data_IF_647083961678
#
_entry.id   IF_647083961678
#
_cell.length_a   1.000
_cell.length_b   1.000
_cell.length_c   1.000
_cell.angle_alpha   90.00
_cell.angle_beta   90.00
_cell.angle_gamma   90.00
#
_symmetry.space_group_name_H-M   'P 1'
#
loop_
_entity.id
_entity.type
_entity.pdbx_description
1 polymer ?
#
# COMPACT_ATOMS: atom_id res chain seq x y z
N UNK A 1 19.49 -1.08 -1.67
CA UNK A 1 18.24 -1.03 -1.01
C UNK A 1 17.19 -0.88 -2.21
N UNK A 2 15.65 -1.75 -2.04
CA UNK A 2 14.85 -0.85 -2.90
C UNK A 2 14.04 -0.11 -2.26
N UNK A 3 13.88 1.07 -3.78
CA UNK A 3 13.35 2.50 -3.00
C UNK A 3 11.70 1.80 -3.46
N UNK A 4 11.05 0.61 -2.58
CA UNK A 4 9.36 0.45 -2.40
C UNK A 4 8.82 1.39 -1.79
N UNK A 5 7.56 1.01 -1.80
CA UNK A 5 6.39 1.83 -0.37
C UNK A 5 6.12 0.86 0.21
N UNK A 6 5.97 1.33 1.35
CA UNK A 6 5.52 0.69 2.46
C UNK A 6 4.97 1.27 3.09
N UNK A 7 3.60 0.73 3.66
CA UNK A 7 3.24 1.22 4.74
C UNK A 7 2.58 -0.01 5.87
N UNK A 8 2.95 1.14 7.09
CA UNK A 8 2.75 -0.10 8.42
C UNK A 8 1.70 0.28 9.26
N UNK A 9 1.12 -0.78 9.45
CA UNK A 9 -0.36 -0.97 10.44
C UNK A 9 0.04 -1.05 11.84
N UNK A 10 0.21 -0.69 12.71
CA UNK A 10 -0.20 -0.70 14.43
C UNK A 10 -1.34 -1.12 15.19
N UNK A 11 -1.22 -2.30 15.68
CA UNK A 11 -2.03 -2.11 16.95
C UNK A 11 -1.55 -1.46 17.81
N UNK A 12 -2.15 0.01 18.84
CA UNK A 12 -1.93 0.68 19.51
C UNK A 12 -2.33 0.02 21.14
N UNK A 13 -1.71 -0.37 21.86
CA UNK A 13 -2.42 0.10 23.23
C UNK A 13 -1.68 -2.01 23.43
N UNK A 14 -1.28 -2.93 22.35
CA UNK A 14 -1.21 -4.18 22.20
C UNK A 14 -0.17 -4.42 23.26
N UNK A 15 0.75 -3.57 23.33
CA UNK A 15 2.28 -4.06 23.90
C UNK A 15 1.95 -4.18 25.65
N UNK A 16 0.81 -3.60 25.88
CA UNK A 16 0.10 -3.87 27.17
C UNK A 16 -0.03 -5.11 27.51
N UNK A 17 -1.56 -5.87 26.44
CA UNK A 17 -1.84 -6.84 26.54
C UNK A 17 -0.87 -8.23 27.03
N UNK A 18 -0.03 -8.09 25.92
CA UNK A 18 1.07 -8.81 25.55
C UNK A 18 2.19 -9.44 26.82
N UNK A 19 2.47 -8.23 27.18
CA UNK A 19 3.32 -8.56 28.81
C UNK A 19 2.28 -8.71 29.73
N UNK A 20 1.34 -9.14 29.64
CA UNK A 20 0.69 -10.16 30.65
C UNK A 20 0.25 -11.27 30.40
N UNK A 21 0.74 -11.68 28.89
CA UNK A 21 0.39 -13.24 28.84
C UNK A 21 1.38 -14.23 27.84
N UNK A 22 1.82 -14.79 28.58
CA UNK A 22 3.00 -15.86 28.66
C UNK A 22 2.54 -17.06 27.62
N UNK A 23 1.23 -16.84 26.94
CA UNK A 23 1.04 -18.02 26.41
C UNK A 23 1.53 -17.91 24.61
N UNK A 24 1.54 -19.38 24.19
CA UNK A 24 2.05 -19.40 22.64
C UNK A 24 0.70 -19.21 21.46
N UNK A 25 -0.70 -18.96 22.45
CA UNK A 25 -1.97 -19.39 21.83
C UNK A 25 -2.27 -17.76 21.60
N UNK A 26 -1.76 -16.69 22.11
CA UNK A 26 -1.73 -15.38 21.64
C UNK A 26 -0.89 -15.01 20.74
N UNK A 27 0.05 -15.37 20.39
CA UNK A 27 1.04 -14.83 19.41
C UNK A 27 0.39 -15.81 18.44
N UNK A 28 -0.11 -16.73 18.03
CA UNK A 28 -0.50 -17.48 16.53
C UNK A 28 -2.14 -16.33 16.14
N UNK A 29 -2.89 -16.28 17.73
CA UNK A 29 -3.99 -15.67 17.18
C UNK A 29 -3.77 -14.04 16.63
N UNK A 30 -2.81 -13.56 17.61
CA UNK A 30 -2.34 -12.10 16.94
C UNK A 30 -1.51 -12.47 15.32
N UNK A 31 -1.37 -13.44 14.99
CA UNK A 31 -0.33 -13.48 13.60
C UNK A 31 -1.68 -13.85 12.94
N UNK A 32 -2.31 -14.78 12.67
CA UNK A 32 -3.74 -15.08 12.02
C UNK A 32 -4.38 -13.41 12.16
N UNK A 33 -4.74 -13.12 13.35
CA UNK A 33 -5.49 -11.73 12.71
C UNK A 33 -4.64 -10.51 11.23
N UNK A 34 -2.95 -10.44 12.00
CA UNK A 34 -2.60 -9.12 11.36
C UNK A 34 -2.43 -9.98 9.68
N UNK A 35 -1.83 -11.33 9.15
CA UNK A 35 -2.09 -12.18 8.08
C UNK A 35 -3.73 -11.49 7.51
N UNK A 36 -4.51 -12.00 8.05
CA UNK A 36 -6.04 -11.75 7.48
C UNK A 36 -6.46 -9.97 7.03
N UNK A 37 -5.61 -9.14 8.02
CA UNK A 37 -5.84 -7.83 7.70
C UNK A 37 -5.17 -7.57 6.37
N UNK A 38 -3.41 -7.94 6.69
CA UNK A 38 -2.47 -7.85 5.24
C UNK A 38 -3.11 -8.37 3.73
N UNK A 39 -3.97 -9.28 3.72
CA UNK A 39 -4.55 -9.92 2.81
C UNK A 39 -5.89 -8.84 2.57
N UNK A 40 -6.70 -8.85 3.28
CA UNK A 40 -7.61 -7.52 3.21
C UNK A 40 -7.55 -6.54 2.70
N UNK A 41 -6.24 -6.05 3.14
CA UNK A 41 -5.46 -4.56 2.51
C UNK A 41 -5.04 -4.73 1.21
N UNK A 42 -4.10 -5.68 0.78
CA UNK A 42 -3.91 -6.27 -0.71
C UNK A 42 -4.74 -6.50 -1.28
N UNK A 43 -5.75 -7.19 -1.11
CA UNK A 43 -6.81 -7.47 -1.79
C UNK A 43 -7.88 -5.89 -2.52
N UNK A 44 -7.90 -5.17 -1.27
CA UNK A 44 -8.59 -3.67 -1.58
C UNK A 44 -7.72 -3.08 -2.90
N UNK A 45 -6.67 -2.77 -2.23
CA UNK A 45 -5.29 -2.17 -2.76
C UNK A 45 -5.47 -2.82 -4.46
N UNK A 46 -5.42 -3.81 -4.35
CA UNK A 46 -5.28 -4.93 -6.01
C UNK A 46 -6.29 -3.96 -6.69
N UNK A 47 -7.76 -3.91 -6.08
CA UNK A 47 -8.72 -3.32 -7.04
C UNK A 47 -8.62 -2.02 -7.41
N UNK A 48 -8.12 -1.23 -6.18
CA UNK A 48 -7.63 0.58 -6.62
C UNK A 48 -6.28 0.85 -7.43
N UNK A 49 -5.41 -0.65 -7.48
CA UNK A 49 -4.29 0.06 -8.32
C UNK A 49 -4.13 0.28 -9.67
N UNK A 50 -4.08 1.49 -10.35
CA UNK A 50 -3.88 1.74 -12.02
C UNK A 50 -3.51 0.57 -12.38
N UNK A 51 -3.93 0.06 -13.96
CA UNK A 51 -3.95 -1.54 -14.31
C UNK A 51 -3.21 -0.81 -15.97
N UNK A 52 -2.02 -1.01 -16.20
CA UNK A 52 -1.26 -0.70 -17.39
C UNK A 52 -1.11 -2.36 -17.85
N UNK A 53 -0.03 -3.21 -17.20
CA UNK A 53 0.38 -4.31 -17.37
C UNK A 53 -0.05 -5.05 -16.53
N UNK A 54 -0.63 -4.30 -15.36
CA UNK A 54 -0.80 -5.39 -13.79
C UNK A 54 0.63 -5.07 -13.06
N UNK A 55 1.43 -5.12 -13.40
CA UNK A 55 2.98 -5.22 -12.61
C UNK A 55 2.96 -4.13 -11.02
N UNK A 56 2.07 -3.23 -10.95
CA UNK A 56 1.68 -2.45 -9.75
C UNK A 56 1.05 -3.20 -9.06
N UNK A 57 0.09 -3.84 -9.71
CA UNK A 57 -1.26 -4.77 -9.07
C UNK A 57 -0.51 -6.12 -8.66
N UNK A 58 0.10 -6.88 -9.07
CA UNK A 58 1.29 -8.52 -9.07
C UNK A 58 2.11 -7.87 -7.52
N UNK A 59 2.60 -6.83 -7.42
CA UNK A 59 3.72 -6.56 -6.63
C UNK A 59 3.27 -5.79 -5.56
N UNK A 60 1.79 -5.58 -5.08
CA UNK A 60 1.18 -5.09 -3.73
C UNK A 60 1.43 -6.62 -3.08
N UNK A 61 2.12 -6.65 -1.69
CA UNK A 61 2.35 -7.59 -0.67
C UNK A 61 2.08 -7.13 0.54
N UNK A 62 1.71 -8.09 1.76
CA UNK A 62 1.90 -8.27 3.13
C UNK A 62 3.22 -8.71 3.58
N UNK A 63 3.31 -8.28 4.84
CA UNK A 63 4.23 -9.32 5.39
C UNK A 63 4.22 -8.88 6.81
N UNK A 64 3.65 -9.52 8.14
CA UNK A 64 3.61 -9.86 9.21
C UNK A 64 5.02 -10.02 9.96
N UNK A 65 5.00 -8.97 10.89
CA UNK A 65 5.76 -8.64 12.04
C UNK A 65 6.44 -10.26 12.60
N UNK A 66 7.90 -10.65 12.50
CA UNK A 66 8.20 -11.48 12.60
C UNK A 66 8.77 -12.15 14.23
N UNK A 67 8.25 -11.03 15.33
CA UNK A 67 8.37 -11.27 16.27
C UNK A 67 7.22 -11.76 16.80
N UNK A 68 7.97 -12.59 18.41
CA UNK A 68 6.29 -13.39 18.64
C UNK A 68 6.11 -12.20 20.10
N UNK A 69 4.73 -12.34 20.48
CA UNK A 69 3.58 -11.43 19.66
C UNK A 69 4.46 -10.75 18.18
N UNK A 70 3.60 -10.85 17.51
CA UNK A 70 3.78 -10.27 16.37
C UNK A 70 2.68 -8.52 16.34
N UNK A 71 3.54 -7.39 15.97
CA UNK A 71 2.78 -6.18 16.38
C UNK A 71 2.11 -5.46 15.41
N UNK A 72 2.81 -5.81 14.36
CA UNK A 72 2.15 -4.94 13.35
C UNK A 72 1.90 -6.04 11.74
N UNK A 73 1.43 -5.26 10.86
CA UNK A 73 1.36 -5.97 9.52
C UNK A 73 2.30 -4.59 8.42
N UNK A 74 3.41 -4.73 7.74
CA UNK A 74 3.89 -4.14 6.48
C UNK A 74 2.98 -4.05 5.15
N UNK A 75 2.55 -3.35 4.28
CA UNK A 75 1.58 -3.34 3.29
C UNK A 75 2.01 -2.67 2.21
N UNK A 76 2.40 -2.95 1.39
CA UNK A 76 3.77 -2.26 0.56
C UNK A 76 3.39 -2.74 -1.12
N UNK A 77 4.43 -2.35 -1.83
CA UNK A 77 5.17 -2.27 -3.48
C UNK A 77 6.31 -2.34 -3.91
N UNK A 78 6.72 -3.39 -4.24
CA UNK A 78 8.09 -3.66 -4.44
C UNK A 78 8.47 -3.01 -5.82
N UNK A 79 7.61 -2.29 -6.97
CA UNK A 79 7.80 -1.47 -7.56
C UNK A 79 8.23 0.01 -7.56
N UNK A 80 9.38 0.59 -8.36
CA UNK A 80 10.32 1.91 -7.82
C UNK A 80 8.89 3.06 -8.15
N UNK A 81 7.80 3.30 -8.62
CA UNK A 81 6.85 4.22 -9.35
C UNK A 81 5.90 3.71 -8.56
N UNK A 82 5.54 2.67 -7.83
CA UNK A 82 4.34 2.92 -6.70
C UNK A 82 4.19 4.07 -5.78
N UNK A 83 5.45 4.87 -5.58
CA UNK A 83 5.27 6.20 -4.21
C UNK A 83 4.54 7.10 -5.63
N UNK A 84 4.64 7.28 -6.58
CA UNK A 84 4.38 8.41 -7.44
C UNK A 84 2.75 8.18 -7.80
N UNK A 85 2.68 6.59 -7.51
CA UNK A 85 1.23 6.38 -8.23
C UNK A 85 0.21 6.27 -6.71
N UNK A 86 0.50 6.18 -5.27
CA UNK A 86 0.25 6.50 -4.45
C UNK A 86 -0.54 8.10 -4.11
N UNK A 87 1.26 8.76 -3.78
CA UNK A 87 1.02 10.09 -3.73
C UNK A 87 0.98 10.96 -4.70
N UNK A 88 0.60 10.66 -6.17
CA UNK A 88 1.47 12.00 -7.27
C UNK A 88 2.50 12.19 -7.57
N UNK A 89 2.23 13.52 -8.30
CA UNK A 89 3.82 14.30 -8.51
C UNK A 89 3.80 15.38 -8.92
N UNK A 90 4.57 16.00 -8.74
CA UNK A 90 4.78 17.94 -9.28
C UNK A 90 4.32 18.52 -8.17
N UNK A 91 3.06 19.28 -8.99
CA UNK A 91 2.20 20.10 -7.77
C UNK A 91 1.46 19.66 -7.55
N UNK A 92 0.56 18.33 -7.74
CA UNK A 92 -0.46 17.79 -7.23
C UNK A 92 -0.07 16.80 -6.32
N UNK A 93 0.56 16.57 -5.78
CA UNK A 93 1.19 15.32 -5.05
C UNK A 93 0.65 15.60 -3.81
N UNK A 94 0.18 15.05 -2.70
CA UNK A 94 -0.06 15.06 -1.61
C UNK A 94 0.76 14.33 -0.68
N UNK A 95 2.26 14.33 -0.63
CA UNK A 95 3.03 13.38 0.04
C UNK A 95 3.43 14.36 1.08
N UNK A 96 3.77 14.12 1.96
CA UNK A 96 3.62 15.06 3.43
C UNK A 96 5.43 15.62 3.30
N UNK A 97 6.68 15.29 2.89
CA UNK A 97 7.77 15.68 2.65
C UNK A 97 8.36 15.82 1.30
N UNK A 98 7.49 15.85 0.18
CA UNK A 98 7.80 16.16 -1.36
C UNK A 98 8.33 17.55 -1.21
N UNK A 99 8.82 18.09 -2.57
CA UNK A 99 8.97 19.29 -2.39
C UNK A 99 7.97 19.67 -3.69
N UNK A 100 7.05 20.53 -2.99
CA UNK A 100 5.86 20.98 -4.80
C UNK A 100 6.64 21.44 -5.85
N UNK A 101 7.21 20.60 -6.87
CA UNK A 101 8.40 21.12 -8.06
C UNK A 101 6.89 20.99 -8.95
N UNK A 102 7.24 21.79 -9.96
CA UNK A 102 6.60 21.76 -10.95
C UNK A 102 6.65 20.83 -11.95
N UNK A 103 5.72 19.98 -12.28
CA UNK A 103 5.77 18.52 -13.18
C UNK A 103 6.82 19.34 -14.48
N UNK A 104 8.00 18.42 -14.78
CA UNK A 104 8.59 18.37 -16.32
C UNK A 104 8.23 17.03 -16.63
N UNK A 105 7.55 17.35 -17.96
CA UNK A 105 6.66 15.89 -18.85
C UNK A 105 7.85 15.15 -18.82
N UNK A 106 7.32 13.93 -17.92
CA UNK A 106 8.42 12.91 -18.14
C UNK A 106 8.53 12.31 -19.39
N UNK A 107 9.61 12.91 -19.62
CA UNK A 107 10.55 12.23 -20.87
C UNK A 107 11.60 11.68 -20.68
N UNK A 108 11.09 10.47 -19.92
CA UNK A 108 12.43 9.49 -19.66
C UNK A 108 12.76 8.97 -20.93
N UNK A 109 14.54 9.39 -21.16
CA UNK A 109 15.34 8.99 -21.94
C UNK A 109 16.15 7.67 -21.97
N UNK A 110 16.07 7.06 -22.68
CA UNK A 110 16.70 5.60 -22.50
C UNK A 110 18.17 6.11 -22.66
N UNK A 111 19.37 5.18 -22.61
CA UNK A 111 20.77 5.79 -22.56
C UNK A 111 21.16 6.27 -24.09
N UNK A 112 20.72 5.80 -25.25
CA UNK A 112 20.65 6.67 -26.45
C UNK A 112 19.62 8.12 -26.54
N UNK A 113 19.14 8.67 -25.57
CA UNK A 113 18.43 9.88 -25.77
C UNK A 113 17.03 9.63 -25.90
N UNK A 114 16.72 8.44 -26.11
CA UNK A 114 15.10 8.56 -27.07
C UNK A 114 14.34 8.30 -25.77
N UNK A 115 13.44 9.03 -26.12
CA UNK A 115 12.09 9.23 -25.02
C UNK A 115 11.53 7.81 -25.02
N UNK A 116 11.55 7.48 -23.73
CA UNK A 116 11.58 5.94 -22.86
C UNK A 116 10.02 6.09 -23.30
N UNK A 117 9.50 5.02 -24.12
CA UNK A 117 8.11 4.48 -24.65
C UNK A 117 6.91 4.22 -23.53
N UNK A 118 6.96 4.70 -22.26
CA UNK A 118 6.09 3.82 -21.44
C UNK A 118 4.72 4.78 -21.54
N UNK A 119 4.43 6.00 -21.78
CA UNK A 119 3.52 6.52 -22.16
C UNK A 119 2.88 6.28 -23.84
N UNK A 120 3.85 6.46 -24.29
CA UNK A 120 3.45 5.60 -25.78
C UNK A 120 2.99 4.13 -26.29
N UNK A 121 3.34 3.55 -25.48
CA UNK A 121 3.22 2.12 -25.18
C UNK A 121 2.04 1.72 -24.42
N UNK A 122 1.74 2.65 -23.45
CA UNK A 122 0.03 2.53 -22.86
C UNK A 122 -0.91 3.10 -24.29
N UNK A 123 -0.55 4.62 -24.66
CA UNK A 123 -1.71 5.14 -25.72
C UNK A 123 -1.51 4.33 -26.71
N UNK A 124 -0.09 3.21 -27.42
CA UNK A 124 -0.81 2.44 -28.62
C UNK A 124 -1.69 1.29 -27.93
N UNK A 125 -1.29 0.96 -26.50
CA UNK A 125 -2.88 -0.35 -26.13
C UNK A 125 -4.00 0.29 -26.08
N UNK A 126 -3.86 1.54 -26.04
CA UNK A 126 -5.59 2.36 -25.72
C UNK A 126 -5.79 3.09 -26.98
N UNK A 127 -4.75 2.38 -27.85
CA UNK A 127 -5.89 2.53 -29.87
C UNK A 127 -6.00 4.03 -29.92
N UNK A 128 -4.89 5.25 -28.93
CA UNK A 128 -4.56 6.27 -29.73
C UNK A 128 -3.71 6.78 -29.83
N UNK A 129 -3.23 5.70 -30.87
CA UNK A 129 -1.78 6.53 -31.97
C UNK A 129 -0.25 6.35 -31.32
N UNK A 130 0.43 6.85 -32.35
CA UNK A 130 1.66 7.01 -31.81
C UNK A 130 2.02 8.77 -31.25
N UNK A 131 0.70 9.57 -31.37
CA UNK A 131 0.77 10.90 -31.09
C UNK A 131 0.15 10.60 -29.68
N UNK A 132 -0.60 9.91 -29.24
CA UNK A 132 -1.13 10.10 -28.27
C UNK A 132 -0.31 9.82 -26.66
N UNK A 133 0.54 9.47 -26.97
CA UNK A 133 1.60 9.55 -25.63
C UNK A 133 2.03 10.61 -25.93
N UNK A 134 2.46 12.06 -26.93
CA UNK A 134 2.53 13.32 -26.33
C UNK A 134 1.57 13.82 -25.70
N UNK A 135 0.20 13.63 -26.22
CA UNK A 135 -1.20 13.96 -25.84
C UNK A 135 -1.08 13.77 -24.14
N UNK A 136 -0.98 12.78 -23.92
CA UNK A 136 -0.79 12.10 -22.49
C UNK A 136 -0.24 13.16 -21.23
N UNK A 137 1.50 13.31 -22.36
CA UNK A 137 2.53 13.81 -21.08
C UNK A 137 2.17 15.07 -21.21
N UNK A 138 1.54 16.25 -22.21
CA UNK A 138 1.09 17.50 -21.77
C UNK A 138 -0.19 17.88 -21.36
N UNK A 139 -0.99 16.93 -21.36
CA UNK A 139 -2.08 16.76 -20.47
C UNK A 139 -1.75 16.90 -18.46
N UNK A 140 -1.11 15.44 -18.36
CA UNK A 140 -0.52 15.82 -17.23
C UNK A 140 0.75 16.83 -16.50
N UNK A 141 1.18 17.16 -17.68
CA UNK A 141 2.16 19.09 -17.64
C UNK A 141 1.51 19.56 -17.10
N UNK A 142 0.34 19.89 -18.04
CA UNK A 142 -0.89 20.67 -18.00
C UNK A 142 -1.52 21.16 -16.53
N UNK A 143 -1.76 19.78 -16.16
CA UNK A 143 -2.25 19.51 -14.53
C UNK A 143 -1.34 20.21 -13.09
N UNK A 144 -0.29 19.99 -13.63
CA UNK A 144 1.53 20.17 -12.51
C UNK A 144 1.46 18.81 -12.46
N UNK A 145 0.99 17.51 -13.14
CA UNK A 145 1.67 16.75 -12.63
C UNK A 145 0.44 15.48 -12.55
N UNK A 146 0.99 14.29 -12.10
CA UNK A 146 0.34 13.05 -11.72
C UNK A 146 -0.71 13.45 -10.62
N UNK A 147 -1.99 13.30 -10.07
CA UNK A 147 -3.08 13.23 -9.19
C UNK A 147 -2.79 11.97 -8.67
N UNK A 148 -2.73 11.99 -7.21
CA UNK A 148 -2.99 10.78 -6.31
C UNK A 148 -3.77 9.85 -6.58
N UNK A 149 -3.41 8.59 -6.20
CA UNK A 149 -4.59 7.06 -6.51
C UNK A 149 -4.77 6.58 -5.68
N UNK A 150 -3.69 6.85 -4.50
CA UNK A 150 -3.92 6.57 -3.09
C UNK A 150 -4.72 5.17 -3.08
N UNK A 151 -3.58 4.23 -3.39
CA UNK A 151 -4.24 2.83 -3.57
C UNK A 151 -3.87 1.98 -2.61
N UNK A 152 -3.24 2.78 -1.73
CA UNK A 152 -2.68 2.25 -0.41
C UNK A 152 -3.92 2.58 0.82
N UNK A 153 -3.24 3.54 0.74
CA UNK A 153 -4.16 4.66 1.94
C UNK A 153 -5.31 4.63 1.69
N UNK A 154 -5.80 5.17 0.66
CA UNK A 154 -7.67 4.84 0.54
C UNK A 154 -7.86 3.45 0.92
N UNK A 155 -7.29 2.34 0.42
CA UNK A 155 -8.20 0.55 1.25
C UNK A 155 -7.62 1.19 2.37
N UNK A 156 -6.68 1.25 3.37
CA UNK A 156 -6.91 1.56 4.54
C UNK A 156 -7.83 2.03 5.23
N UNK A 157 -7.89 3.53 4.76
CA UNK A 157 -8.97 4.36 5.32
C UNK A 157 -10.49 3.86 5.42
N UNK A 158 -10.70 2.96 4.21
CA UNK A 158 -11.98 2.34 3.94
C UNK A 158 -12.26 0.88 5.16
N UNK A 159 -11.06 0.60 4.93
CA UNK A 159 -11.47 -1.04 5.82
C UNK A 159 -11.07 -0.49 7.22
N UNK A 160 -10.99 0.41 7.68
CA UNK A 160 -11.01 0.78 9.26
C UNK A 160 -11.46 0.75 10.03
N UNK A 161 -12.97 0.73 9.61
CA UNK A 161 -13.91 0.18 10.22
C UNK A 161 -14.15 -1.20 10.50
N UNK A 162 -14.10 -2.06 9.29
CA UNK A 162 -13.74 -3.53 9.84
C UNK A 162 -12.91 -3.79 10.44
N UNK A 163 -11.69 -3.57 9.86
CA UNK A 163 -10.19 -4.11 10.71
C UNK A 163 -10.37 -3.74 12.57
N UNK A 164 -11.23 -2.69 12.71
CA UNK A 164 -11.24 -2.09 13.93
C UNK A 164 -12.17 -3.43 14.47
N UNK A 165 -13.77 -3.32 14.24
CA UNK A 165 -14.58 -4.27 14.74
C UNK A 165 -14.02 -5.74 14.73
N UNK A 166 -13.70 -6.52 13.41
CA UNK A 166 -11.96 -7.69 13.74
C UNK A 166 -11.19 -7.80 14.98
N UNK A 167 -10.87 -6.81 15.32
CA UNK A 167 -9.65 -6.91 16.47
C UNK A 167 -10.66 -6.97 17.95
N UNK A 168 -11.87 -6.27 17.99
CA UNK A 168 -12.66 -6.56 19.11
C UNK A 168 -12.83 -7.55 19.53
N UNK A 169 -13.14 -8.15 18.43
CA UNK A 169 -13.33 -10.11 18.09
C UNK A 169 -12.17 -10.83 18.96
N UNK A 170 -11.35 -10.33 17.98
CA UNK A 170 -10.36 -10.78 18.23
C UNK A 170 -9.54 -10.80 19.50
N UNK A 171 -9.31 -9.42 20.18
CA UNK A 171 -9.64 -9.35 22.15
C UNK A 171 -9.81 -9.78 22.88
N UNK A 172 -11.41 -9.77 22.33
CA UNK A 172 -12.63 -10.18 23.37
C UNK A 172 -12.41 -11.98 23.18
N UNK A 173 -11.94 -12.49 22.41
CA UNK A 173 -11.68 -13.58 22.20
C UNK A 173 -10.13 -14.32 23.19
N UNK A 174 -9.38 -13.44 22.89
CA UNK A 174 -8.41 -13.26 23.79
C UNK A 174 -8.40 -13.48 25.16
N UNK A 175 -9.29 -12.66 25.63
CA UNK A 175 -9.46 -11.98 26.85
C UNK A 175 -10.39 -13.09 27.90
N UNK A 176 -11.61 -13.63 27.13
CA UNK A 176 -11.88 -14.97 27.76
C UNK A 176 -11.29 -16.15 27.64
N UNK A 177 -9.79 -16.57 26.89
CA UNK A 177 -9.33 -17.58 27.15
C UNK A 177 -8.48 -17.34 28.03
N UNK A 178 -8.07 -16.12 28.46
CA UNK A 178 -7.34 -16.22 29.64
C UNK A 178 -8.29 -16.42 31.41
N UNK A 179 -9.42 -15.45 31.30
CA UNK A 179 -10.35 -15.80 31.99
C UNK A 179 -10.70 -17.16 32.71
N UNK A 180 -10.58 -17.94 31.38
CA UNK A 180 -11.30 -19.56 31.76
C UNK A 180 -10.46 -20.47 31.93
N UNK A 181 -8.83 -19.89 31.45
CA UNK A 181 -7.74 -21.04 32.03
C UNK A 181 -7.41 -20.84 33.16
N UNK A 182 -7.58 -20.16 33.42
CA UNK A 182 -7.26 -20.52 35.54
C UNK A 182 -8.41 -21.79 35.90
N UNK A 183 -8.78 -22.62 35.56
CA UNK A 183 -9.73 -23.74 36.21
C UNK A 183 -8.59 -25.23 34.89
N UNK A 184 -7.68 -25.52 35.16
CA UNK A 184 -7.31 -26.99 35.08
C UNK A 184 -6.11 -27.10 36.05
#
# INVERSE_FOLDING_TARGET
MADGLDIRVRLDGFDRLVRSLDSVDVGQRTRLFLDGVGHLIVSEARLRAPVNVGLLRSSIFHEVDQQEPPRYVDVGSRVRYAPYMEYGTGTTHDHPSWPKVRHIPFVNRDEDGRPVAALFWYAKRKGLGFGGGYAIARAIAKRGGLMPRRFLRGSIEDLRGRIGERWVEVRDGISRHIAGGGQA
#
